data_IF_219522636079
#
_entry.id   IF_219522636079
#
_cell.length_a   1.000
_cell.length_b   1.000
_cell.length_c   1.000
_cell.angle_alpha   90.00
_cell.angle_beta   90.00
_cell.angle_gamma   90.00
#
_symmetry.space_group_name_H-M   'P 1'
#
loop_
_entity.id
_entity.type
_entity.pdbx_description
1 polymer ?
#
# COMPACT_ATOMS: atom_id res chain seq x y z
N UNK A 1 0.65 -6.01 14.09
CA UNK A 1 -0.58 -6.49 14.08
C UNK A 1 -1.87 -6.49 15.17
N UNK A 2 -1.03 -7.36 16.11
CA UNK A 2 -1.80 -7.91 17.09
C UNK A 2 -2.24 -7.21 17.89
N UNK A 3 -1.40 -5.53 18.21
CA UNK A 3 -1.37 -5.22 19.95
C UNK A 3 -2.26 -3.76 18.94
N UNK A 4 -2.97 -4.20 17.83
CA UNK A 4 -3.48 -2.43 17.58
C UNK A 4 -5.25 -2.79 18.03
N UNK A 5 -5.80 -2.51 19.06
CA UNK A 5 -7.04 -3.02 19.90
C UNK A 5 -8.27 -2.55 19.06
N UNK A 6 -8.27 -0.91 18.11
CA UNK A 6 -9.19 -0.80 17.07
C UNK A 6 -9.71 -1.10 15.97
N UNK A 7 -8.65 -2.12 15.85
CA UNK A 7 -8.98 -3.40 14.44
C UNK A 7 -9.74 -4.47 14.69
N UNK A 8 -10.94 -4.29 14.31
CA UNK A 8 -12.35 -5.11 14.25
C UNK A 8 -11.74 -6.52 13.25
N UNK A 9 -11.47 -6.29 12.45
CA UNK A 9 -10.88 -7.55 11.66
C UNK A 9 -9.82 -7.50 11.47
N UNK A 10 -9.03 -8.46 11.38
CA UNK A 10 -7.90 -9.08 10.98
C UNK A 10 -7.47 -10.14 10.23
N UNK A 11 -7.16 -9.93 8.32
CA UNK A 11 -7.19 -11.24 8.26
C UNK A 11 -5.85 -11.21 6.97
N UNK A 12 -5.80 -12.79 6.67
CA UNK A 12 -5.57 -12.62 5.40
C UNK A 12 -5.66 -13.31 4.14
N UNK A 13 -5.47 -12.85 3.02
CA UNK A 13 -6.31 -12.79 1.71
C UNK A 13 -4.81 -13.51 0.92
N UNK A 14 -5.45 -15.00 0.58
CA UNK A 14 -4.26 -15.59 -0.29
C UNK A 14 -5.00 -16.58 -0.87
N UNK A 15 -4.59 -17.25 -2.19
CA UNK A 15 -4.66 -18.50 -3.05
C UNK A 15 -4.04 -19.47 -2.62
N UNK A 16 -2.79 -19.55 -1.47
CA UNK A 16 -2.18 -20.63 -1.35
C UNK A 16 -2.67 -21.31 -0.29
N UNK A 17 -3.27 -22.33 0.04
CA UNK A 17 -3.84 -23.43 0.92
C UNK A 17 -2.39 -23.18 2.54
N UNK A 18 -0.72 -23.37 1.84
CA UNK A 18 0.14 -23.74 2.73
C UNK A 18 0.24 -21.84 3.23
N UNK A 19 0.11 -20.87 2.92
CA UNK A 19 0.16 -19.41 3.50
C UNK A 19 -1.27 -19.63 4.24
N UNK A 20 -2.23 -19.56 4.56
CA UNK A 20 -3.35 -20.20 5.16
C UNK A 20 -3.09 -21.06 5.74
N UNK A 21 -3.13 -21.85 5.80
CA UNK A 21 -2.52 -22.89 7.27
C UNK A 21 -1.66 -21.95 8.10
N UNK A 22 -0.26 -21.51 7.76
CA UNK A 22 0.86 -20.84 8.56
C UNK A 22 0.35 -19.35 8.99
N UNK A 23 -0.73 -19.00 8.34
CA UNK A 23 -1.11 -17.69 9.22
C UNK A 23 -2.07 -17.61 10.34
N UNK A 24 -3.07 -19.33 10.02
CA UNK A 24 -4.18 -19.34 10.96
C UNK A 24 -2.74 -19.85 12.57
N UNK A 25 -1.83 -20.60 11.97
CA UNK A 25 -1.06 -20.87 13.08
C UNK A 25 -0.62 -19.60 13.91
N UNK A 26 -0.66 -18.43 13.51
CA UNK A 26 0.41 -17.21 13.91
C UNK A 26 -1.35 -16.54 14.24
N UNK A 27 -2.22 -17.02 14.31
CA UNK A 27 -3.70 -16.47 14.92
C UNK A 27 -4.13 -15.43 13.92
N UNK A 28 -4.00 -15.23 12.91
CA UNK A 28 -4.36 -14.42 11.86
C UNK A 28 -5.48 -15.11 11.11
N UNK A 29 -6.75 -14.58 10.68
CA UNK A 29 -7.79 -15.51 10.01
C UNK A 29 -7.68 -15.31 8.71
N UNK A 30 -7.95 -17.03 8.16
CA UNK A 30 -7.98 -16.75 6.51
C UNK A 30 -9.37 -16.85 6.24
N UNK A 31 -10.35 -16.22 6.19
CA UNK A 31 -11.79 -16.73 6.05
C UNK A 31 -12.18 -17.40 4.75
N UNK A 32 -11.36 -17.01 3.28
CA UNK A 32 -12.12 -17.13 2.40
C UNK A 32 -10.61 -17.55 2.17
N UNK A 33 -10.45 -18.15 0.63
CA UNK A 33 -9.44 -18.69 -0.34
C UNK A 33 -9.66 -17.28 -1.56
N UNK A 34 -8.48 -16.60 -1.72
CA UNK A 34 -8.81 -15.84 -3.28
C UNK A 34 -8.84 -16.27 -4.10
N UNK A 35 -9.47 -16.17 -5.42
CA UNK A 35 -9.68 -17.01 -6.36
C UNK A 35 -8.38 -16.88 -7.28
N UNK A 36 -7.94 -17.59 -7.76
CA UNK A 36 -6.41 -17.83 -8.52
C UNK A 36 -6.52 -16.59 -9.89
N UNK A 37 -7.55 -16.33 -10.87
CA UNK A 37 -7.70 -14.80 -11.47
C UNK A 37 -7.40 -13.58 -10.67
N UNK A 38 -7.38 -13.83 -9.58
CA UNK A 38 -6.93 -12.28 -8.59
C UNK A 38 -5.70 -12.36 -8.09
N UNK A 39 -5.00 -13.43 -8.36
CA UNK A 39 -3.48 -13.85 -7.66
C UNK A 39 -2.56 -14.04 -9.18
N UNK A 40 -2.75 -13.69 -10.34
CA UNK A 40 -2.22 -13.75 -11.29
C UNK A 40 -1.26 -12.63 -11.08
N UNK A 41 0.00 -12.66 -12.37
CA UNK A 41 0.68 -11.67 -12.27
C UNK A 41 0.36 -10.45 -13.05
N UNK A 42 -0.96 -10.76 -13.71
CA UNK A 42 -1.93 -9.16 -14.29
C UNK A 42 -2.77 -8.89 -13.39
N UNK A 43 -3.39 -9.69 -12.04
CA UNK A 43 -4.14 -9.44 -11.36
C UNK A 43 -4.01 -8.05 -10.37
N UNK A 44 -4.78 -6.53 -10.39
CA UNK A 44 -4.16 -5.10 -9.55
C UNK A 44 -4.46 -5.70 -7.85
N UNK A 45 -3.31 -5.16 -7.74
CA UNK A 45 -3.75 -5.07 -6.18
C UNK A 45 -4.90 -4.49 -5.59
N UNK A 46 -6.10 -3.35 -6.31
CA UNK A 46 -7.11 -2.73 -5.95
C UNK A 46 -8.05 -3.94 -6.16
N UNK A 47 -8.34 -4.73 -7.28
CA UNK A 47 -8.98 -5.97 -7.21
C UNK A 47 -9.33 -7.13 -6.02
N UNK A 48 -7.41 -7.05 -5.70
CA UNK A 48 -7.09 -8.36 -4.33
C UNK A 48 -7.91 -7.54 -3.18
N UNK A 49 -7.80 -6.44 -3.03
CA UNK A 49 -8.62 -5.57 -1.50
C UNK A 49 -10.12 -5.42 -1.80
N UNK A 50 -10.90 -4.78 -2.79
CA UNK A 50 -12.08 -5.05 -3.15
C UNK A 50 -12.82 -6.48 -2.87
N UNK A 51 -12.21 -7.25 -3.82
CA UNK A 51 -12.22 -8.77 -3.08
C UNK A 51 -12.71 -9.35 -1.48
N UNK A 52 -11.37 -9.07 -0.77
CA UNK A 52 -11.23 -8.78 0.32
C UNK A 52 -12.17 -8.29 1.49
N UNK A 53 -12.21 -7.56 1.03
CA UNK A 53 -13.62 -6.03 1.80
C UNK A 53 -14.65 -7.19 1.69
N UNK A 54 -15.41 -7.16 0.59
CA UNK A 54 -16.52 -7.54 -0.14
C UNK A 54 -17.14 -9.11 1.01
N UNK A 55 -15.96 -9.96 0.79
CA UNK A 55 -15.87 -11.24 1.35
C UNK A 55 -16.43 -11.27 3.04
N UNK A 56 -15.21 -9.55 3.80
CA UNK A 56 -15.54 -9.66 5.00
C UNK A 56 -16.59 -9.08 5.56
N UNK A 57 -17.26 -7.94 4.33
CA UNK A 57 -18.58 -7.54 4.36
C UNK A 57 -19.98 -8.78 4.40
N UNK A 58 -19.73 -9.65 3.45
CA UNK A 58 -20.82 -10.20 3.17
C UNK A 58 -20.47 -11.66 4.52
N UNK A 59 -19.36 -11.77 5.06
CA UNK A 59 -19.46 -13.00 6.14
C UNK A 59 -19.81 -12.26 7.59
N UNK A 60 -19.50 -10.92 7.65
CA UNK A 60 -19.65 -10.47 8.85
C UNK A 60 -21.20 -9.40 9.26
N UNK A 61 -21.49 -9.17 8.02
CA UNK A 61 -23.07 -8.33 7.48
C UNK A 61 -22.84 -7.25 8.26
N UNK A 62 -21.70 -6.25 8.20
CA UNK A 62 -21.31 -4.82 8.10
C UNK A 62 -20.75 -4.01 7.05
N UNK A 63 -20.68 -3.04 6.93
CA UNK A 63 -19.97 -2.76 6.57
C UNK A 63 -18.61 -2.05 7.16
N UNK A 64 -17.71 -1.53 6.62
CA UNK A 64 -15.86 -1.36 7.35
C UNK A 64 -16.31 0.27 6.85
N UNK A 65 -15.75 1.14 7.48
CA UNK A 65 -15.15 2.89 7.32
C UNK A 65 -13.87 2.73 6.92
N UNK A 66 -12.81 1.94 6.96
CA UNK A 66 -11.68 2.17 6.65
C UNK A 66 -11.18 0.67 6.60
N UNK A 67 -10.25 0.51 5.79
CA UNK A 67 -9.11 -0.51 4.83
C UNK A 67 -8.18 0.16 5.17
N UNK A 68 -6.87 -0.92 5.99
CA UNK A 68 -5.42 -0.50 6.17
C UNK A 68 -4.66 -1.85 5.59
N UNK A 69 -3.83 -1.96 4.31
CA UNK A 69 -3.61 -2.75 3.91
C UNK A 69 -2.06 -2.47 4.09
N UNK A 70 -1.38 -3.81 4.42
CA UNK A 70 -0.08 -4.53 4.45
C UNK A 70 0.19 -5.13 3.74
N UNK A 71 1.72 -4.92 3.31
CA UNK A 71 2.07 -6.17 2.07
C UNK A 71 3.38 -7.40 3.26
N UNK A 72 2.91 -8.45 2.67
CA UNK A 72 3.98 -9.25 3.69
C UNK A 72 5.77 -9.11 3.32
N UNK A 73 5.54 -8.21 2.23
CA UNK A 73 7.31 -7.51 1.63
C UNK A 73 7.74 -6.26 2.70
N UNK A 74 7.46 -5.96 3.44
CA UNK A 74 7.94 -4.93 4.87
C UNK A 74 7.46 -5.46 6.14
N UNK A 75 8.69 -6.21 6.61
CA UNK A 75 8.68 -6.95 8.02
C UNK A 75 9.16 -6.13 9.06
N UNK A 76 9.65 -5.16 8.26
CA UNK A 76 10.13 -4.11 9.82
C UNK A 76 8.91 -2.98 9.51
N UNK A 77 7.72 -2.88 9.31
CA UNK A 77 6.49 -2.31 9.58
C UNK A 77 6.14 -2.81 11.16
N UNK A 78 5.94 -1.26 11.88
CA UNK A 78 6.17 -1.54 13.14
C UNK A 78 4.21 -0.88 13.16
N UNK A 79 3.49 -1.76 14.85
CA UNK A 79 2.09 -0.83 14.85
C UNK A 79 1.93 0.40 15.05
N UNK A 80 2.92 1.20 15.45
CA UNK A 80 2.81 2.94 15.19
C UNK A 80 2.85 3.37 14.41
N UNK A 81 3.71 2.95 13.07
CA UNK A 81 3.45 3.46 11.75
C UNK A 81 1.75 3.08 10.66
N UNK A 82 1.17 2.17 11.57
CA UNK A 82 -0.38 1.88 10.98
C UNK A 82 -1.21 3.05 11.83
N UNK A 83 -0.26 2.77 12.88
CA UNK A 83 -1.24 4.36 13.72
C UNK A 83 -1.11 5.55 13.76
N UNK A 84 0.09 5.70 13.25
CA UNK A 84 0.39 7.01 12.74
C UNK A 84 -0.31 7.58 11.33
N UNK A 85 -0.42 6.43 10.30
CA UNK A 85 -0.71 6.65 8.89
C UNK A 85 -2.25 7.11 9.35
N UNK A 86 -3.47 5.80 10.10
CA UNK A 86 -4.49 6.19 10.33
C UNK A 86 -4.80 7.35 10.83
N UNK A 87 -4.26 8.03 11.77
CA UNK A 87 -4.18 9.18 12.64
C UNK A 87 -4.35 10.13 11.72
N UNK A 88 -2.89 10.56 10.81
CA UNK A 88 -2.72 11.24 9.64
C UNK A 88 -4.00 11.49 8.39
N UNK A 89 -4.32 10.10 7.90
CA UNK A 89 -6.07 10.05 7.33
C UNK A 89 -7.10 10.68 7.89
N UNK A 90 -7.74 10.55 9.48
CA UNK A 90 -8.60 10.57 9.90
C UNK A 90 -8.30 12.57 10.62
N UNK A 91 -7.34 13.10 10.53
CA UNK A 91 -7.44 14.41 10.83
C UNK A 91 -6.87 15.47 9.46
N UNK A 92 -7.07 14.70 7.99
CA UNK A 92 -7.20 15.05 6.96
C UNK A 92 -8.80 14.49 6.49
N UNK A 93 -8.71 16.18 5.22
CA UNK A 93 -10.05 15.38 4.54
C UNK A 93 -9.52 15.00 3.07
N UNK A 94 -8.41 13.73 3.40
CA UNK A 94 -7.94 12.53 2.22
C UNK A 94 -8.92 11.75 1.97
N UNK A 95 -8.86 10.85 0.67
CA UNK A 95 -9.79 10.10 0.77
C UNK A 95 -8.89 8.43 1.26
N UNK A 96 -7.46 8.62 1.51
CA UNK A 96 -5.98 7.73 1.71
C UNK A 96 -4.69 8.28 2.03
N UNK A 97 -3.90 7.73 3.01
CA UNK A 97 -3.28 7.71 3.42
C UNK A 97 -2.20 6.45 3.31
N UNK A 98 -0.85 7.01 3.20
CA UNK A 98 0.08 6.29 2.63
C UNK A 98 1.55 6.33 3.55
N UNK A 99 2.45 5.17 4.11
CA UNK A 99 3.63 5.41 4.63
C UNK A 99 4.69 5.65 3.29
N UNK A 100 5.35 6.50 3.68
CA UNK A 100 6.78 7.19 2.55
C UNK A 100 7.82 6.71 3.32
N UNK A 101 8.92 6.59 2.65
CA UNK A 101 10.44 6.82 2.43
C UNK A 101 11.06 7.82 1.91
N UNK A 102 11.88 8.85 2.84
CA UNK A 102 12.77 9.78 1.75
C UNK A 102 13.57 9.16 0.95
N UNK A 103 13.85 9.30 -0.79
CA UNK A 103 14.31 9.11 -1.51
C UNK A 103 16.31 9.22 -1.47
N UNK A 104 16.65 8.61 -1.53
CA UNK A 104 18.71 8.89 -1.34
C UNK A 104 18.70 9.77 -2.60
N UNK A 105 19.50 11.19 -2.09
CA UNK A 105 19.52 11.44 -3.22
C UNK A 105 20.68 11.29 -4.36
N UNK A 106 21.37 10.49 -4.09
CA UNK A 106 22.18 9.33 -5.12
C UNK A 106 20.99 8.03 -6.08
N UNK A 107 19.96 8.09 -5.42
CA UNK A 107 18.81 7.68 -6.15
C UNK A 107 17.33 8.33 -6.33
N UNK A 108 17.87 9.82 -6.97
CA UNK A 108 16.86 10.60 -7.03
C UNK A 108 16.38 10.67 -8.96
N UNK A 109 14.88 10.73 -8.75
CA UNK A 109 14.76 10.56 -10.27
C UNK A 109 15.12 11.37 -11.47
N UNK A 110 15.53 12.91 -11.04
CA UNK A 110 16.30 13.58 -11.55
C UNK A 110 17.60 13.07 -12.11
N UNK A 111 18.14 12.11 -11.69
CA UNK A 111 19.63 11.88 -11.97
C UNK A 111 19.74 10.43 -12.59
N UNK A 112 18.61 10.41 -13.01
CA UNK A 112 18.22 8.66 -13.52
C UNK A 112 18.05 8.81 -15.36
N UNK A 113 19.08 8.20 -16.03
CA UNK A 113 19.18 8.43 -17.61
C UNK A 113 18.52 7.56 -18.06
N UNK A 114 18.28 7.50 -18.83
CA UNK A 114 17.75 6.58 -20.31
C UNK A 114 18.47 6.95 -21.79
N UNK A 115 18.42 5.55 -22.27
CA UNK A 115 19.01 5.54 -23.54
C UNK A 115 17.51 5.30 -24.70
N UNK A 116 18.12 6.74 -25.26
CA UNK A 116 17.18 6.80 -26.48
C UNK A 116 17.80 7.13 -27.93
N UNK A 117 17.55 5.82 -28.37
CA UNK A 117 18.50 6.23 -30.10
C UNK A 117 20.42 6.33 -29.94
N UNK A 118 20.30 5.62 -28.97
CA UNK A 118 21.98 5.81 -28.53
C UNK A 118 22.47 6.82 -28.13
N UNK A 119 21.63 8.08 -27.12
CA UNK A 119 21.68 9.05 -26.91
C UNK A 119 21.39 8.52 -25.23
N UNK A 120 22.10 9.63 -24.28
CA UNK A 120 21.56 9.66 -22.99
C UNK A 120 20.40 10.65 -22.58
N UNK A 121 18.99 10.53 -22.35
CA UNK A 121 18.37 11.69 -21.96
C UNK A 121 18.16 11.88 -19.96
N UNK A 122 17.66 12.50 -19.68
CA UNK A 122 17.08 12.22 -18.70
C UNK A 122 15.72 11.51 -18.44
N UNK A 123 15.83 10.91 -17.50
CA UNK A 123 14.52 9.95 -16.78
C UNK A 123 13.06 11.18 -17.33
N UNK A 124 13.26 12.15 -15.91
CA UNK A 124 12.53 13.35 -15.90
C UNK A 124 12.56 14.35 -16.90
N UNK A 125 10.86 15.06 -17.59
CA UNK A 125 11.14 16.29 -18.26
C UNK A 125 11.81 16.99 -17.55
N UNK A 126 12.67 17.57 -17.54
CA UNK A 126 13.69 18.85 -17.15
C UNK A 126 12.59 20.49 -18.01
N UNK A 127 11.81 20.63 -17.22
CA UNK A 127 11.65 22.29 -17.90
C UNK A 127 12.87 23.23 -17.93
N UNK A 128 13.65 23.78 -18.67
CA UNK A 128 14.35 24.58 -19.44
C UNK A 128 15.28 25.37 -18.33
N UNK A 129 16.75 24.75 -17.82
CA UNK A 129 17.24 25.30 -16.78
C UNK A 129 16.87 26.95 -16.95
N UNK A 130 16.31 27.02 -16.21
CA UNK A 130 16.69 28.90 -15.58
C UNK A 130 17.47 28.37 -14.12
N UNK A 131 18.73 29.14 -14.12
CA UNK A 131 20.12 28.74 -13.13
C UNK A 131 19.38 29.07 -11.68
N UNK A 132 18.13 29.39 -11.82
CA UNK A 132 17.92 29.18 -9.89
C UNK A 132 17.57 28.07 -9.46
N UNK A 133 18.12 27.63 -8.07
CA UNK A 133 18.11 26.49 -7.75
C UNK A 133 16.29 26.46 -6.86
N UNK A 134 15.44 25.61 -7.96
CA UNK A 134 14.09 25.65 -7.60
C UNK A 134 14.11 25.11 -5.91
N UNK A 135 12.63 25.19 -4.97
CA UNK A 135 12.96 24.59 -4.13
C UNK A 135 12.73 23.30 -4.11
N UNK A 136 13.97 21.81 -3.68
CA UNK A 136 14.08 20.89 -4.00
C UNK A 136 13.31 20.09 -2.80
N UNK A 137 11.74 20.33 -2.54
CA UNK A 137 11.33 19.75 -1.61
C UNK A 137 11.75 18.01 -1.84
N UNK A 138 11.55 17.50 -0.15
CA UNK A 138 12.16 16.79 -0.08
C UNK A 138 11.08 15.51 -1.11
N UNK A 139 11.64 14.34 -1.92
CA UNK A 139 10.87 13.45 -2.73
C UNK A 139 11.62 12.37 -1.82
N UNK A 140 9.72 11.82 -1.64
CA UNK A 140 9.71 10.43 -1.10
C UNK A 140 8.72 8.91 -1.71
N UNK A 141 9.59 8.33 -1.61
CA UNK A 141 9.40 6.72 -2.45
C UNK A 141 7.81 6.23 -1.82
N UNK A 142 7.02 5.79 -2.23
CA UNK A 142 5.70 4.97 -1.50
C UNK A 142 6.37 3.91 -0.91
N UNK A 143 6.07 3.74 0.56
CA UNK A 143 6.45 2.42 1.27
C UNK A 143 5.14 1.81 1.61
N UNK A 144 4.80 0.86 2.02
CA UNK A 144 3.42 0.04 2.02
C UNK A 144 2.84 -0.32 3.25
N UNK A 145 1.84 0.80 3.40
CA UNK A 145 0.75 0.56 4.33
C UNK A 145 0.06 1.99 3.69
N UNK A 146 -1.41 1.25 3.29
CA UNK A 146 -2.32 1.98 2.39
C UNK A 146 -3.36 1.86 3.44
N UNK A 147 -3.91 2.65 3.68
CA UNK A 147 -5.40 3.01 4.67
C UNK A 147 -6.43 3.82 3.57
N UNK A 148 -7.38 3.72 3.38
CA UNK A 148 -8.42 4.34 2.44
C UNK A 148 -10.02 3.66 3.10
N UNK A 149 -10.64 5.00 2.79
CA UNK A 149 -11.77 5.08 3.43
C UNK A 149 -12.50 4.20 2.63
N UNK A 150 -13.37 3.32 3.38
CA UNK A 150 -13.87 2.58 2.53
C UNK A 150 -15.41 2.73 1.41
N UNK A 151 -15.74 3.94 1.52
CA UNK A 151 -16.84 4.69 0.27
C UNK A 151 -16.38 4.69 -0.71
N UNK A 152 -15.34 4.68 -1.41
CA UNK A 152 -14.31 5.27 -2.25
C UNK A 152 -14.28 3.49 -2.98
N UNK A 153 -14.50 2.58 -2.36
CA UNK A 153 -14.15 1.02 -2.71
C UNK A 153 -15.03 0.33 -3.64
N UNK A 154 -16.24 1.14 -4.48
CA UNK A 154 -17.62 0.85 -4.99
C UNK A 154 -17.44 0.91 -6.49
#
# INVERSE_FOLDING_TARGET
MRQIPWIDRRILSTDSVRYAEEATRYGLATPFMRPATLSSDTATALDTFVHALQKCEDLDGVQYDLVVVTEPTSPLREPGDIEATVTALLESDADSAVTVSQVDTKTHPDKVLRIESGRLRFYTEQEDCDDTPGPTAPLFQKRVVLCIQAGDVA
#
